data_IF_918895773508
#
_entry.id   IF_918895773508
#
_cell.length_a   1.000
_cell.length_b   1.000
_cell.length_c   1.000
_cell.angle_alpha   90.00
_cell.angle_beta   90.00
_cell.angle_gamma   90.00
#
_symmetry.space_group_name_H-M   'P 1'
#
loop_
_entity.id
_entity.type
_entity.pdbx_description
1 polymer ?
#
# COMPACT_ATOMS: atom_id res chain seq x y z
N UNK A 1 -4.97 20.38 37.23
CA UNK A 1 -4.74 19.03 36.80
C UNK A 1 -5.08 18.52 34.98
N UNK A 2 -6.12 18.57 34.82
CA UNK A 2 -6.43 18.12 33.46
C UNK A 2 -5.63 19.03 32.07
N UNK A 3 -4.77 19.95 31.83
CA UNK A 3 -3.51 20.22 30.89
C UNK A 3 -2.57 19.68 31.74
N UNK A 4 -2.16 19.16 32.36
CA UNK A 4 -0.72 18.59 33.19
C UNK A 4 -1.10 17.05 31.97
N UNK A 5 -2.28 16.21 32.79
CA UNK A 5 -2.64 15.13 32.09
C UNK A 5 -2.65 15.09 30.83
N UNK A 6 -3.34 16.07 29.98
CA UNK A 6 -3.44 16.00 28.90
C UNK A 6 -1.83 16.01 27.77
N UNK A 7 -0.99 17.12 28.33
CA UNK A 7 0.40 17.05 27.53
C UNK A 7 1.04 15.99 28.53
N UNK A 8 0.76 15.32 29.15
CA UNK A 8 1.62 13.83 29.43
C UNK A 8 1.24 12.89 27.95
N UNK A 9 -0.62 12.57 27.94
CA UNK A 9 -0.53 11.96 26.96
C UNK A 9 -0.48 12.48 25.70
N UNK A 10 -0.19 13.86 25.31
CA UNK A 10 0.53 14.12 23.86
C UNK A 10 1.83 13.68 23.78
N UNK A 11 2.54 13.73 24.63
CA UNK A 11 3.73 12.79 24.89
C UNK A 11 4.17 11.78 24.37
N UNK A 12 2.94 10.72 25.30
CA UNK A 12 2.81 9.27 25.33
C UNK A 12 2.66 9.09 23.57
N UNK A 13 2.01 10.03 23.18
CA UNK A 13 1.67 9.77 21.73
C UNK A 13 3.02 9.84 20.67
N UNK A 14 3.53 10.88 20.63
CA UNK A 14 4.70 11.53 20.38
C UNK A 14 5.83 9.94 20.28
N UNK A 15 5.91 9.30 21.22
CA UNK A 15 6.27 8.30 21.61
C UNK A 15 6.06 6.87 20.76
N UNK A 16 4.97 6.79 20.49
CA UNK A 16 3.92 5.38 19.87
C UNK A 16 4.80 6.20 18.26
N UNK A 17 4.87 7.07 17.99
CA UNK A 17 5.65 7.76 16.37
C UNK A 17 6.97 6.83 16.15
N UNK A 18 7.56 6.64 17.00
CA UNK A 18 8.76 5.94 17.07
C UNK A 18 8.96 4.67 16.62
N UNK A 19 7.69 3.72 16.56
CA UNK A 19 7.13 2.61 16.52
C UNK A 19 6.35 2.88 14.97
N UNK A 20 6.77 1.91 13.54
CA UNK A 20 5.92 1.90 12.87
C UNK A 20 5.71 0.34 12.79
N UNK A 21 4.25 0.34 12.50
CA UNK A 21 4.11 -1.23 12.82
C UNK A 21 2.75 -0.86 11.36
N UNK A 22 3.04 -1.91 10.47
CA UNK A 22 2.27 -2.78 9.00
C UNK A 22 0.71 -2.32 9.34
N UNK A 23 0.18 -1.43 8.98
CA UNK A 23 -1.48 -1.51 8.96
C UNK A 23 -2.11 -2.42 8.34
N UNK A 24 -1.73 -3.13 7.38
CA UNK A 24 -2.78 -4.64 6.83
C UNK A 24 -1.70 -5.27 7.15
N UNK A 25 -2.09 -6.62 6.86
CA UNK A 25 -1.29 -7.96 6.77
C UNK A 25 -1.33 -8.05 5.00
N UNK A 26 0.17 -8.54 4.69
CA UNK A 26 0.42 -8.49 3.61
C UNK A 26 2.03 -9.13 3.22
N UNK A 27 2.38 -9.49 2.37
CA UNK A 27 3.80 -9.23 1.82
C UNK A 27 4.69 -8.23 1.60
N UNK A 28 6.04 -8.05 2.02
CA UNK A 28 7.00 -6.43 1.93
C UNK A 28 7.08 -7.31 1.03
N UNK A 29 7.33 -5.76 -0.11
CA UNK A 29 7.35 -6.05 -1.89
C UNK A 29 8.72 -5.43 -1.69
N UNK A 30 8.74 -4.11 -1.21
CA UNK A 30 10.00 -3.16 -1.13
C UNK A 30 10.57 -2.78 0.24
N UNK A 31 12.19 -2.67 0.90
CA UNK A 31 12.38 -1.88 1.52
C UNK A 31 12.98 -0.88 1.38
N UNK A 32 12.90 0.65 1.50
CA UNK A 32 13.52 1.70 0.37
C UNK A 32 14.27 2.12 1.82
N UNK A 33 14.13 1.81 2.64
CA UNK A 33 15.29 2.80 3.96
C UNK A 33 16.25 1.25 4.89
N UNK A 34 17.53 1.89 4.04
CA UNK A 34 18.47 0.77 4.98
C UNK A 34 18.21 0.75 6.51
N UNK A 35 18.59 0.19 7.42
CA UNK A 35 19.49 0.53 8.71
C UNK A 35 20.93 1.36 8.63
N UNK A 36 19.90 2.52 9.34
CA UNK A 36 21.35 3.85 9.75
C UNK A 36 21.14 4.58 8.98
N UNK A 37 20.76 4.85 7.82
CA UNK A 37 19.63 5.93 6.76
C UNK A 37 19.47 7.13 8.05
N UNK A 38 19.90 8.28 7.62
CA UNK A 38 19.20 9.61 8.21
C UNK A 38 18.16 9.60 7.56
N UNK A 39 16.51 9.47 8.27
CA UNK A 39 15.30 10.25 7.42
C UNK A 39 14.93 11.16 7.80
N UNK A 40 15.06 12.09 6.99
CA UNK A 40 14.19 13.83 7.80
C UNK A 40 13.35 13.87 7.57
N UNK A 41 12.13 13.77 8.29
CA UNK A 41 10.53 13.63 7.92
C UNK A 41 9.68 15.30 8.09
N UNK A 42 10.81 15.97 7.71
CA UNK A 42 10.24 17.16 7.65
C UNK A 42 9.41 18.30 6.64
N UNK A 43 9.72 17.87 5.46
CA UNK A 43 9.44 18.25 3.85
C UNK A 43 9.15 17.27 2.83
N UNK A 44 9.18 15.71 2.80
CA UNK A 44 8.75 14.63 2.52
C UNK A 44 8.31 13.33 2.78
N UNK A 45 7.16 12.75 3.05
CA UNK A 45 6.99 11.54 3.54
C UNK A 45 7.80 10.60 2.79
N UNK A 46 9.24 10.19 3.34
CA UNK A 46 10.10 8.80 3.17
C UNK A 46 8.98 7.78 3.23
N UNK A 47 8.48 6.64 2.31
CA UNK A 47 8.26 5.45 2.36
C UNK A 47 9.58 4.54 2.60
N UNK A 48 9.22 4.01 4.05
CA UNK A 48 10.01 3.05 4.21
C UNK A 48 9.88 1.48 3.93
N UNK A 49 8.47 1.12 3.78
CA UNK A 49 8.38 -0.36 3.68
C UNK A 49 6.89 -0.30 3.20
N UNK A 50 6.80 -0.86 1.30
CA UNK A 50 5.82 -0.90 0.87
C UNK A 50 5.34 -2.46 1.06
N UNK A 51 3.88 -2.76 1.40
CA UNK A 51 3.17 -4.46 1.91
C UNK A 51 2.28 -4.15 0.42
N UNK A 52 2.03 -5.27 0.06
CA UNK A 52 0.91 -5.72 -0.86
C UNK A 52 0.19 -7.16 -0.37
N UNK A 53 -1.25 -6.76 -0.19
CA UNK A 53 -2.27 -8.06 0.07
C UNK A 53 -2.31 -9.10 -0.94
N UNK A 54 -1.87 -10.25 -1.01
CA UNK A 54 -1.69 -11.16 -2.15
C UNK A 54 -2.94 -11.74 -2.19
N UNK A 55 -4.11 -10.99 -1.43
CA UNK A 55 -5.65 -11.93 -0.96
C UNK A 55 -6.35 -11.49 -1.80
N UNK A 56 -6.32 -10.23 -2.33
CA UNK A 56 -6.98 -9.27 -3.18
C UNK A 56 -6.13 -8.44 -4.56
N UNK A 57 -6.27 -9.44 -5.62
CA UNK A 57 -5.66 -8.58 -6.70
C UNK A 57 -6.44 -8.35 -7.82
N UNK A 58 -6.40 -6.64 -7.98
CA UNK A 58 -6.88 -6.09 -8.91
C UNK A 58 -6.15 -5.84 -10.05
N UNK A 59 -6.44 -6.45 -11.20
CA UNK A 59 -6.08 -6.07 -12.92
C UNK A 59 -6.59 -4.66 -13.26
N UNK A 60 -5.33 -4.03 -13.81
CA UNK A 60 -6.12 -2.79 -14.48
C UNK A 60 -5.78 -3.54 -16.40
N UNK A 61 -7.08 -3.41 -16.72
CA UNK A 61 -6.86 -3.67 -18.35
C UNK A 61 -7.27 -2.11 -18.95
N UNK A 62 -6.35 -1.78 -19.70
CA UNK A 62 -6.07 -0.46 -20.95
C UNK A 62 -6.97 -0.82 -21.91
N UNK A 63 -7.98 0.14 -22.42
CA UNK A 63 -8.89 -0.10 -23.35
C UNK A 63 -8.82 0.88 -24.53
N UNK A 64 -8.75 0.61 -25.56
CA UNK A 64 -8.89 1.46 -26.51
C UNK A 64 -10.48 2.54 -26.36
N UNK A 65 -9.82 3.70 -26.43
CA UNK A 65 -11.42 4.88 -27.16
C UNK A 65 -12.05 4.66 -27.56
N UNK A 66 -11.72 3.72 -29.03
CA UNK A 66 -13.03 3.49 -29.64
C UNK A 66 -13.85 2.31 -29.11
N UNK A 67 -13.12 0.96 -28.04
CA UNK A 67 -13.58 0.00 -27.68
C UNK A 67 -14.40 0.49 -26.39
N UNK A 68 -13.76 1.81 -25.68
CA UNK A 68 -14.54 1.84 -24.25
C UNK A 68 -15.88 2.09 -24.23
N UNK A 69 -16.53 2.37 -25.45
CA UNK A 69 -18.01 2.59 -25.34
C UNK A 69 -18.77 1.00 -25.67
N UNK A 70 -18.05 0.00 -25.47
CA UNK A 70 -18.57 -1.60 -25.84
C UNK A 70 -18.71 -2.11 -23.59
N UNK A 71 -17.75 -1.44 -23.19
CA UNK A 71 -17.57 -2.16 -21.95
C UNK A 71 -18.56 -1.86 -20.92
N UNK A 72 -18.95 -2.72 -20.65
CA UNK A 72 -19.75 -2.68 -19.02
C UNK A 72 -18.96 -3.48 -17.72
N UNK A 73 -20.03 -2.94 -16.97
CA UNK A 73 -19.71 -3.43 -15.63
C UNK A 73 -20.33 -5.12 -15.74
N UNK A 74 -19.42 -5.66 -14.81
CA UNK A 74 -19.85 -7.24 -14.55
C UNK A 74 -19.96 -7.65 -16.12
N UNK A 75 -19.26 -7.42 -17.01
CA UNK A 75 -18.77 -8.20 -18.17
C UNK A 75 -17.74 -9.37 -18.45
N UNK A 76 -18.00 -10.74 -18.03
CA UNK A 76 -17.07 -12.06 -18.34
C UNK A 76 -15.66 -11.31 -18.99
N UNK A 77 -14.88 -11.90 -18.74
CA UNK A 77 -13.57 -11.18 -18.80
C UNK A 77 -12.95 -13.04 -18.59
N UNK A 78 -12.21 -13.12 -19.76
CA UNK A 78 -10.92 -14.02 -20.05
C UNK A 78 -9.08 -13.64 -20.06
N UNK A 79 -8.51 -13.78 -19.07
CA UNK A 79 -7.43 -13.23 -19.20
C UNK A 79 -5.98 -14.57 -19.24
N UNK A 80 -4.98 -14.44 -19.71
CA UNK A 80 -4.05 -15.59 -19.37
C UNK A 80 -2.65 -14.52 -19.00
N UNK A 81 -1.62 -15.21 -18.63
CA UNK A 81 -0.57 -14.91 -17.82
C UNK A 81 0.45 -15.73 -18.74
N UNK A 82 1.59 -14.72 -19.02
CA UNK A 82 2.76 -15.56 -19.63
C UNK A 82 3.16 -16.47 -18.38
N UNK A 83 3.18 -16.23 -17.44
CA UNK A 83 3.87 -17.28 -15.96
C UNK A 83 3.01 -18.73 -15.83
N UNK A 84 1.94 -19.06 -17.16
CA UNK A 84 1.11 -19.68 -17.11
C UNK A 84 0.50 -20.15 -18.56
N UNK A 85 0.84 -20.18 -18.98
CA UNK A 85 0.25 -19.99 -21.08
C UNK A 85 -0.87 -21.63 -20.59
N UNK A 86 -0.99 -22.45 -20.37
CA UNK A 86 -1.72 -23.33 -20.17
C UNK A 86 -2.98 -22.94 -19.38
N UNK A 87 -3.63 -21.89 -18.74
CA UNK A 87 -4.04 -21.49 -17.59
C UNK A 87 -4.88 -20.07 -18.29
N UNK A 88 -6.52 -19.91 -18.78
CA UNK A 88 -7.09 -19.36 -18.53
C UNK A 88 -8.06 -18.89 -17.37
N UNK A 89 -7.92 -17.78 -16.37
CA UNK A 89 -8.47 -17.37 -15.60
C UNK A 89 -10.07 -16.19 -15.74
#
# INVERSE_FOLDING_TARGET
>A
MERREAEVEALRVRISYTRNYSPIDGVAIQVSAKDGEAVVTGLQFSNLLTFLALSRLEMLIYIDETDVGRVNPCQNLEFTVDSSPDSTF
#
